data_IF_592387870202
#
_entry.id   IF_592387870202
#
_cell.length_a   1.000
_cell.length_b   1.000
_cell.length_c   1.000
_cell.angle_alpha   90.00
_cell.angle_beta   90.00
_cell.angle_gamma   90.00
#
_symmetry.space_group_name_H-M   'P 1'
#
loop_
_entity.id
_entity.type
_entity.pdbx_description
1 polymer ?
#
# COMPACT_ATOMS: atom_id res chain seq x y z
N UNK A 1 -12.64 -17.99 -1.36
CA UNK A 1 -11.85 -16.69 -1.44
C UNK A 1 -10.70 -16.42 -0.60
N UNK A 2 -11.30 -16.39 0.56
CA UNK A 2 -10.56 -15.19 1.88
C UNK A 2 -9.22 -16.73 2.23
N UNK A 3 -9.63 -17.63 2.75
CA UNK A 3 -8.81 -18.39 2.61
C UNK A 3 -7.51 -18.60 2.10
N UNK A 4 -8.42 -19.17 0.53
CA UNK A 4 -7.05 -19.24 -0.55
C UNK A 4 -6.40 -17.63 -0.64
N UNK A 5 -6.56 -16.50 -0.40
CA UNK A 5 -6.21 -15.08 -0.34
C UNK A 5 -4.94 -15.27 0.79
N UNK A 6 -5.77 -15.46 2.07
CA UNK A 6 -4.87 -15.78 3.19
C UNK A 6 -3.39 -16.62 3.38
N UNK A 7 -3.46 -17.22 2.05
CA UNK A 7 -2.28 -18.79 2.46
C UNK A 7 -1.36 -18.48 1.33
N UNK A 8 -1.52 -17.40 0.28
CA UNK A 8 -1.08 -17.36 -0.77
C UNK A 8 -1.80 -18.33 -2.40
N UNK A 9 -2.91 -18.50 -2.11
CA UNK A 9 -3.13 -19.69 -2.95
C UNK A 9 -3.40 -19.80 -3.84
N UNK A 10 -2.90 -18.66 -5.18
CA UNK A 10 -2.83 -18.28 -6.89
C UNK A 10 -3.79 -19.17 -7.16
N UNK A 11 -3.15 -20.58 -7.48
CA UNK A 11 -3.86 -21.43 -8.22
C UNK A 11 -5.54 -21.85 -7.76
N UNK A 12 -6.00 -21.81 -6.64
CA UNK A 12 -7.36 -21.56 -6.10
C UNK A 12 -8.33 -20.32 -6.10
N UNK A 13 -7.26 -19.41 -6.02
CA UNK A 13 -7.90 -17.92 -6.74
C UNK A 13 -8.21 -18.01 -8.16
N UNK A 14 -7.03 -18.06 -8.23
CA UNK A 14 -7.99 -17.94 -9.67
C UNK A 14 -8.93 -18.73 -10.49
N UNK A 15 -9.04 -20.39 -9.59
CA UNK A 15 -10.26 -21.16 -9.97
C UNK A 15 -11.25 -20.95 -8.98
N UNK A 16 -11.30 -19.81 -8.55
CA UNK A 16 -12.42 -19.49 -8.17
C UNK A 16 -13.24 -18.13 -8.33
N UNK A 17 -12.15 -17.71 -8.98
CA UNK A 17 -12.61 -16.15 -9.91
C UNK A 17 -13.14 -16.72 -10.85
N UNK A 18 -12.87 -17.71 -11.91
CA UNK A 18 -13.51 -18.04 -13.05
C UNK A 18 -14.39 -19.13 -12.78
N UNK A 19 -14.68 -19.53 -12.04
CA UNK A 19 -15.69 -20.98 -11.98
C UNK A 19 -16.96 -20.44 -10.95
N UNK A 20 -16.71 -19.11 -10.19
CA UNK A 20 -17.72 -18.92 -8.81
C UNK A 20 -18.10 -17.87 -8.93
N UNK A 21 -19.58 -17.15 -9.48
CA UNK A 21 -20.12 -16.22 -8.76
C UNK A 21 -19.56 -15.24 -8.23
N UNK A 22 -18.65 -14.06 -8.61
CA UNK A 22 -18.36 -13.23 -7.68
C UNK A 22 -19.67 -12.53 -6.88
N UNK A 23 -20.50 -12.69 -6.99
CA UNK A 23 -21.37 -12.24 -5.73
C UNK A 23 -21.43 -12.71 -4.68
N UNK A 24 -20.91 -14.16 -4.86
CA UNK A 24 -20.36 -14.81 -3.52
C UNK A 24 -19.29 -14.40 -2.65
N UNK A 25 -18.56 -13.32 -3.20
CA UNK A 25 -17.22 -13.12 -2.29
C UNK A 25 -17.40 -11.65 -1.93
N UNK A 26 -17.47 -10.76 -1.19
CA UNK A 26 -16.32 -9.65 -0.40
C UNK A 26 -15.01 -9.46 -0.76
N UNK A 27 -15.09 -8.94 -1.45
CA UNK A 27 -13.99 -8.14 -2.03
C UNK A 27 -12.92 -7.55 -1.19
N UNK A 28 -14.06 -6.45 -0.50
CA UNK A 28 -13.53 -6.07 0.93
C UNK A 28 -12.28 -7.31 1.84
N UNK A 29 -13.20 -8.33 1.82
CA UNK A 29 -12.23 -9.05 2.83
C UNK A 29 -10.85 -9.82 2.19
N UNK A 30 -11.47 -10.40 1.01
CA UNK A 30 -10.44 -11.29 0.28
C UNK A 30 -9.52 -10.34 -0.12
N UNK A 31 -9.32 -9.11 -0.22
CA UNK A 31 -8.18 -8.16 -0.07
C UNK A 31 -7.34 -7.80 0.81
N UNK A 32 -8.32 -7.52 2.17
CA UNK A 32 -7.90 -7.78 3.37
C UNK A 32 -6.80 -8.95 3.91
N UNK A 33 -7.60 -10.08 3.34
CA UNK A 33 -6.61 -11.32 3.36
C UNK A 33 -5.32 -11.56 2.56
N UNK A 34 -5.36 -10.64 1.19
CA UNK A 34 -4.50 -10.94 0.59
C UNK A 34 -3.48 -10.07 0.77
N UNK A 35 -3.73 -8.95 1.67
CA UNK A 35 -2.68 -7.49 1.77
C UNK A 35 -2.21 -8.36 3.14
N UNK A 36 -2.91 -9.31 4.06
CA UNK A 36 -2.68 -9.60 4.97
C UNK A 36 -2.84 -8.43 6.34
N UNK A 37 -2.35 -9.25 7.42
CA UNK A 37 -1.63 -8.01 8.51
C UNK A 37 -1.07 -7.12 8.33
N UNK A 38 -1.54 -6.03 8.05
CA UNK A 38 -0.18 -4.20 8.61
C UNK A 38 0.19 -4.54 9.68
N UNK A 39 1.04 -5.15 10.51
CA UNK A 39 1.78 -4.74 11.55
C UNK A 39 1.72 -3.10 11.42
N UNK A 40 0.87 -2.10 11.74
CA UNK A 40 0.97 -1.01 11.85
C UNK A 40 2.33 -0.69 13.15
N UNK A 41 3.38 -0.46 12.09
CA UNK A 41 4.77 -0.21 13.03
C UNK A 41 4.22 0.80 13.75
N UNK A 42 3.76 0.74 14.85
CA UNK A 42 3.42 1.84 15.93
C UNK A 42 3.40 2.75 15.60
N UNK A 43 2.95 4.19 15.61
CA UNK A 43 2.72 5.17 15.77
C UNK A 43 3.73 5.83 16.66
N UNK A 44 4.10 5.06 17.75
CA UNK A 44 4.76 5.63 19.13
C UNK A 44 5.86 6.03 18.94
N UNK A 45 5.73 7.19 18.51
CA UNK A 45 7.15 8.68 18.27
C UNK A 45 7.90 7.95 19.64
N UNK A 46 8.77 6.90 19.73
CA UNK A 46 9.89 6.89 20.75
C UNK A 46 10.51 5.34 20.49
N UNK A 47 11.30 5.23 19.23
CA UNK A 47 12.25 4.14 19.57
C UNK A 47 13.87 4.99 19.48
N UNK A 48 14.59 4.85 20.56
CA UNK A 48 16.01 5.44 20.18
C UNK A 48 16.80 4.12 18.70
N UNK A 49 17.18 4.64 17.71
CA UNK A 49 17.50 3.30 16.50
C UNK A 49 18.32 2.49 17.13
N UNK A 50 17.70 1.56 17.05
CA UNK A 50 18.18 0.28 17.54
C UNK A 50 18.09 -1.01 15.95
N UNK A 51 19.30 -0.67 14.57
CA UNK A 51 19.27 -0.64 13.75
C UNK A 51 19.35 -2.39 13.89
N UNK A 52 18.06 -3.35 14.25
CA UNK A 52 17.72 -4.67 14.11
C UNK A 52 17.07 -4.69 13.34
N UNK A 53 17.43 -5.03 11.49
CA UNK A 53 17.00 -5.51 10.36
C UNK A 53 16.25 -6.99 11.13
N UNK A 54 15.40 -7.57 11.36
CA UNK A 54 14.25 -8.46 11.07
C UNK A 54 14.02 -8.62 9.75
N UNK A 55 15.34 -9.77 9.10
CA UNK A 55 14.78 -10.20 7.78
C UNK A 55 13.49 -11.19 8.75
N UNK A 56 12.52 -10.49 8.14
CA UNK A 56 11.17 -11.07 8.64
C UNK A 56 10.82 -11.93 6.92
N UNK A 57 11.80 -13.16 6.77
CA UNK A 57 11.46 -13.36 5.15
C UNK A 57 10.36 -14.07 5.07
N UNK A 58 8.82 -14.26 5.43
CA UNK A 58 7.63 -15.02 5.08
C UNK A 58 6.58 -14.76 5.09
N UNK A 59 6.37 -13.21 5.03
CA UNK A 59 5.14 -12.50 4.41
C UNK A 59 5.67 -11.81 3.14
N UNK A 60 5.12 -13.03 1.89
CA UNK A 60 5.69 -13.27 0.66
C UNK A 60 3.76 -12.69 0.24
N UNK A 61 3.71 -11.81 0.40
CA UNK A 61 2.53 -11.13 0.17
C UNK A 61 2.29 -11.47 -1.42
N UNK A 62 1.05 -12.13 -1.56
CA UNK A 62 0.57 -12.72 -2.99
C UNK A 62 -0.01 -12.09 -3.97
N UNK A 63 0.80 -11.18 -4.53
CA UNK A 63 0.95 -9.80 -4.83
C UNK A 63 0.18 -10.24 -6.71
N UNK A 64 0.36 -11.26 -6.77
CA UNK A 64 -0.87 -12.00 -8.27
C UNK A 64 -2.07 -11.99 -7.93
N UNK A 65 -2.65 -12.47 -6.76
CA UNK A 65 -3.91 -12.57 -6.04
C UNK A 65 -4.17 -11.44 -6.00
N UNK A 66 -3.45 -10.39 -5.77
CA UNK A 66 -3.87 -8.92 -5.65
C UNK A 66 -4.43 -8.25 -6.92
N UNK A 67 -3.53 -8.81 -8.02
CA UNK A 67 -3.52 -7.96 -9.02
C UNK A 67 -4.94 -8.99 -10.20
N UNK A 68 -4.54 -9.74 -9.58
CA UNK A 68 -6.05 -10.83 -10.25
C UNK A 68 -7.66 -9.98 -9.49
N UNK A 69 -7.71 -9.74 -7.96
CA UNK A 69 -8.91 -9.34 -7.13
C UNK A 69 -8.79 -7.99 -8.13
N UNK A 70 -7.54 -7.26 -8.16
CA UNK A 70 -8.19 -5.57 -8.72
C UNK A 70 -8.66 -5.48 -9.94
N UNK A 71 -8.23 -6.84 -10.65
CA UNK A 71 -8.97 -6.60 -12.48
C UNK A 71 -10.42 -7.44 -12.21
N UNK A 72 -10.93 -8.02 -11.63
CA UNK A 72 -11.82 -8.65 -11.62
C UNK A 72 -12.98 -7.89 -10.98
N UNK A 73 -12.75 -6.96 -9.78
CA UNK A 73 -13.71 -6.61 -9.40
C UNK A 73 -13.64 -4.66 -9.90
N UNK A 74 -12.96 -4.65 -11.03
CA UNK A 74 -12.71 -3.05 -11.75
C UNK A 74 -14.43 -2.24 -11.39
N UNK A 75 -15.52 -3.09 -11.68
CA UNK A 75 -16.95 -3.03 -11.88
C UNK A 75 -17.60 -2.41 -10.43
N UNK A 76 -16.82 -2.71 -8.98
CA UNK A 76 -17.39 -2.49 -8.12
C UNK A 76 -16.85 -1.12 -7.74
N UNK A 77 -18.00 -0.59 -6.52
CA UNK A 77 -17.62 1.04 -6.20
C UNK A 77 -16.15 0.40 -5.50
N UNK A 78 -15.34 1.70 -5.64
CA UNK A 78 -14.04 1.81 -5.22
C UNK A 78 -14.23 1.95 -3.44
N UNK A 79 -15.03 2.54 -3.47
CA UNK A 79 -15.49 3.64 -2.06
C UNK A 79 -15.77 2.74 -1.34
N UNK A 80 -16.32 1.64 -1.90
CA UNK A 80 -16.40 0.38 -0.58
C UNK A 80 -15.66 -0.10 -0.06
N UNK A 81 -14.36 -0.30 -0.99
CA UNK A 81 -13.20 -1.01 -0.53
C UNK A 81 -11.65 0.00 -0.34
N UNK A 82 -12.32 1.13 -0.14
CA UNK A 82 -11.04 2.49 -0.52
C UNK A 82 -10.18 2.28 1.07
N UNK A 83 -10.58 1.88 2.18
CA UNK A 83 -9.14 1.71 3.31
C UNK A 83 -8.68 0.61 3.20
N UNK A 84 -8.78 -0.64 2.31
CA UNK A 84 -8.07 -1.30 1.98
C UNK A 84 -7.19 -1.29 0.72
N UNK A 85 -7.20 0.03 -0.31
CA UNK A 85 -6.59 0.16 -1.50
C UNK A 85 -5.88 1.55 -0.73
N UNK A 86 -6.03 2.31 0.20
CA UNK A 86 -4.96 2.93 1.17
C UNK A 86 -3.85 2.03 1.53
N UNK A 87 -3.94 1.10 2.55
CA UNK A 87 -3.02 0.15 2.69
C UNK A 87 -2.41 -0.84 2.03
N UNK A 88 -2.82 -0.73 0.24
CA UNK A 88 -2.72 -1.76 -0.33
C UNK A 88 -1.41 -0.35 -1.09
N UNK A 89 -1.66 0.53 -1.02
CA UNK A 89 -0.83 1.87 -1.28
C UNK A 89 0.12 2.14 -0.84
N UNK A 90 0.18 1.97 0.84
CA UNK A 90 1.15 2.18 1.76
C UNK A 90 2.20 1.17 1.54
N UNK A 91 1.70 -0.63 1.60
CA UNK A 91 2.31 -2.07 1.85
C UNK A 91 2.98 -1.68 0.38
N UNK A 92 2.65 -1.42 -0.82
CA UNK A 92 3.41 -1.49 -2.11
C UNK A 92 4.50 -0.37 -2.80
N UNK A 93 4.33 0.56 -1.23
CA UNK A 93 5.21 1.95 -1.49
C UNK A 93 6.33 0.94 -0.97
N UNK A 94 6.26 0.78 0.28
CA UNK A 94 7.58 -0.24 1.32
C UNK A 94 8.17 -1.10 0.52
N UNK A 95 7.07 -1.74 -0.19
CA UNK A 95 7.72 -3.34 -0.83
C UNK A 95 8.42 -2.33 -2.25
N UNK A 96 8.26 -1.90 -2.90
CA UNK A 96 8.73 -1.09 -3.55
C UNK A 96 8.20 -1.75 -5.39
N UNK A 97 6.91 -2.23 -5.23
CA UNK A 97 6.15 -2.67 -5.76
C UNK A 97 5.67 -2.06 -6.96
N UNK A 98 6.06 -1.32 -8.00
CA UNK A 98 6.03 -0.51 -8.85
C UNK A 98 4.86 -0.59 -9.80
N UNK A 99 4.41 -2.11 -10.07
CA UNK A 99 3.29 -2.61 -11.03
C UNK A 99 2.10 -2.38 -10.17
N UNK A 100 2.08 -2.38 -8.50
CA UNK A 100 0.84 -2.08 -8.26
C UNK A 100 0.47 -0.77 -7.60
N UNK A 101 1.69 -0.12 -7.69
CA UNK A 101 1.42 1.87 -7.09
C UNK A 101 0.83 2.04 -8.91
N UNK A 102 1.79 1.51 -9.77
CA UNK A 102 1.19 2.43 -10.87
C UNK A 102 -0.40 1.84 -11.38
N UNK A 103 -0.68 0.21 -11.10
CA UNK A 103 -2.17 0.23 -11.54
C UNK A 103 -2.92 0.68 -10.46
N UNK A 104 -2.80 1.32 -9.11
CA UNK A 104 -3.81 1.56 -8.50
C UNK A 104 -3.76 3.40 -8.52
N UNK A 105 -2.76 3.83 -9.26
CA UNK A 105 -2.68 5.27 -9.50
C UNK A 105 -3.47 5.61 -11.01
N UNK A 106 -3.60 3.99 -11.67
CA UNK A 106 -4.18 4.10 -13.13
C UNK A 106 -5.92 4.02 -12.84
N UNK A 107 -6.18 3.35 -12.14
CA UNK A 107 -7.66 2.35 -11.74
C UNK A 107 -8.52 3.74 -10.59
N UNK A 108 -7.91 3.94 -9.63
CA UNK A 108 -8.31 5.10 -8.37
C UNK A 108 -7.36 6.29 -8.42
N UNK A 109 -8.32 7.33 -8.34
CA UNK A 109 -8.20 8.97 -8.10
C UNK A 109 -7.22 8.66 -6.75
N UNK A 110 -5.78 9.30 -7.25
CA UNK A 110 -5.06 9.29 -6.05
C UNK A 110 -5.63 9.84 -5.21
N UNK A 111 -6.60 11.26 -5.06
CA UNK A 111 -6.77 11.84 -3.81
C UNK A 111 -7.15 10.97 -2.89
N UNK A 112 -8.14 9.79 -3.46
CA UNK A 112 -8.31 8.70 -2.42
C UNK A 112 -7.46 7.57 -2.05
N UNK A 113 -6.01 7.45 -2.19
CA UNK A 113 -4.98 6.39 -1.83
C UNK A 113 -4.28 6.84 -0.63
N UNK A 114 -4.46 8.33 -0.39
CA UNK A 114 -3.75 8.37 1.38
C UNK A 114 -2.25 8.68 0.71
N UNK A 115 -2.14 9.49 -0.46
CA UNK A 115 -0.33 9.91 -1.29
C UNK A 115 -0.03 10.80 0.23
N UNK A 116 -0.12 11.59 0.64
CA UNK A 116 -0.13 12.40 1.79
C UNK A 116 0.45 11.62 2.94
N UNK A 117 0.00 10.48 3.32
CA UNK A 117 0.62 9.44 4.68
C UNK A 117 1.58 8.39 3.81
N UNK A 118 1.79 8.31 2.84
CA UNK A 118 2.50 7.16 2.00
C UNK A 118 3.97 8.44 1.92
N UNK A 119 3.63 9.34 1.54
CA UNK A 119 4.78 10.19 1.02
C UNK A 119 5.50 10.82 2.49
N UNK A 120 4.87 11.49 3.32
CA UNK A 120 5.63 11.69 4.42
C UNK A 120 6.33 10.77 5.26
N UNK A 121 5.81 9.27 5.45
CA UNK A 121 6.44 8.06 5.48
C UNK A 121 7.39 7.76 4.76
N UNK A 122 7.53 7.68 3.78
CA UNK A 122 8.66 7.11 3.05
C UNK A 122 9.31 8.25 2.77
N UNK A 123 9.09 9.82 3.33
CA UNK A 123 10.33 10.87 3.76
C UNK A 123 10.88 10.70 5.00
N UNK A 124 10.45 10.07 6.21
CA UNK A 124 10.66 10.11 7.24
C UNK A 124 11.91 8.86 7.68
N UNK A 125 11.33 8.31 6.73
CA UNK A 125 12.30 6.67 6.91
C UNK A 125 13.21 6.98 5.69
N UNK A 126 13.76 8.01 4.60
CA UNK A 126 14.64 7.96 3.71
C UNK A 126 14.36 7.18 2.29
N UNK A 127 13.13 6.90 2.56
CA UNK A 127 13.09 5.87 1.18
C UNK A 127 13.19 6.84 -0.13
N UNK A 128 13.82 7.27 -0.42
CA UNK A 128 14.24 8.50 -1.50
C UNK A 128 13.42 8.14 -3.28
N UNK A 129 13.60 6.15 -3.25
CA UNK A 129 13.39 5.70 -4.25
C UNK A 129 11.72 5.82 -4.50
N UNK A 130 10.97 5.93 -3.13
CA UNK A 130 9.24 5.84 -3.31
C UNK A 130 9.28 7.15 -3.33
N UNK A 131 9.67 8.20 -2.98
CA UNK A 131 9.47 9.41 -3.23
C UNK A 131 9.81 10.01 -4.54
N UNK A 132 10.80 9.92 -5.20
CA UNK A 132 10.78 10.11 -6.40
C UNK A 132 9.45 9.50 -7.65
N UNK A 133 9.61 8.02 -7.38
CA UNK A 133 7.80 7.56 -8.00
C UNK A 133 6.70 8.27 -7.71
N UNK A 134 6.55 8.59 -6.14
CA UNK A 134 5.53 9.09 -6.20
C UNK A 134 5.51 10.83 -6.99
N UNK A 135 6.57 11.64 -6.48
CA UNK A 135 6.88 12.48 -7.48
C UNK A 135 6.79 12.73 -8.84
N UNK A 136 7.25 11.51 -9.51
CA UNK A 136 6.84 11.19 -10.90
C UNK A 136 5.61 10.90 -11.26
N UNK A 137 4.46 10.33 -10.33
CA UNK A 137 3.77 9.45 -10.57
C UNK A 137 2.07 10.14 -9.99
N UNK A 138 1.94 11.01 -9.46
CA UNK A 138 1.28 11.54 -8.88
C UNK A 138 1.38 13.44 -8.90
N UNK A 139 0.14 13.95 -8.79
CA UNK A 139 0.22 15.53 -8.44
C UNK A 139 0.35 15.45 -7.48
N UNK A 140 1.98 16.92 -7.21
CA UNK A 140 2.16 17.23 -5.57
C UNK A 140 1.39 18.29 -5.33
N UNK A 141 0.08 18.48 -5.44
CA UNK A 141 -0.63 19.03 -4.79
C UNK A 141 -1.38 18.42 -3.84
N UNK A 142 -1.21 16.74 -4.00
CA UNK A 142 -2.00 16.00 -3.23
C UNK A 142 -0.99 15.63 -1.79
N UNK A 143 -0.25 16.52 -1.36
CA UNK A 143 0.63 16.48 -0.40
C UNK A 143 1.70 17.69 0.01
N UNK A 144 1.70 18.17 1.19
CA UNK A 144 2.34 19.33 1.13
C UNK A 144 4.45 19.22 0.73
N UNK A 145 4.43 19.34 0.21
CA UNK A 145 6.04 18.47 0.29
C UNK A 145 6.57 19.37 0.99
N UNK A 146 6.70 20.61 1.52
CA UNK A 146 7.52 21.32 2.44
C UNK A 146 7.60 20.11 3.74
N UNK A 147 6.07 20.08 3.57
CA UNK A 147 6.38 19.03 5.24
C UNK A 147 6.46 17.74 4.80
N UNK A 148 6.41 16.94 3.58
CA UNK A 148 7.33 15.81 3.67
C UNK A 148 9.05 15.82 3.22
N UNK A 149 9.61 17.05 2.81
CA UNK A 149 10.76 17.27 2.89
C UNK A 149 11.52 18.02 4.45
N UNK A 150 10.76 18.34 4.71
CA UNK A 150 11.07 18.43 6.47
C UNK A 150 10.70 17.17 7.33
N UNK A 151 9.77 16.29 7.27
CA UNK A 151 10.46 14.99 7.60
C UNK A 151 11.46 13.92 6.99
N UNK A 152 11.77 14.11 5.45
CA UNK A 152 12.92 13.50 5.04
C UNK A 152 14.53 13.67 5.61
N UNK A 153 14.81 15.46 6.12
CA UNK A 153 15.56 15.90 6.83
C UNK A 153 15.89 14.90 8.49
N UNK A 154 14.93 14.84 8.79
CA UNK A 154 14.81 14.13 9.71
C UNK A 154 14.22 15.46 11.09
N UNK A 155 13.16 16.21 11.02
CA UNK A 155 12.70 17.36 12.15
C UNK A 155 13.57 17.70 12.51
N UNK A 156 14.61 18.37 12.00
CA UNK A 156 15.59 19.69 12.36
C UNK A 156 14.32 20.95 12.86
N UNK A 157 13.75 20.62 14.01
CA UNK A 157 13.32 21.74 15.14
C UNK A 157 15.02 23.27 14.44
N UNK A 158 14.52 24.29 14.41
CA UNK A 158 15.67 25.31 14.40
C UNK A 158 16.43 24.97 12.96
N UNK A 159 15.73 26.06 11.71
CA UNK A 159 16.41 26.68 10.98
C UNK A 159 15.61 28.27 11.00
N UNK A 160 15.97 28.82 11.36
CA UNK A 160 15.77 30.99 12.03
C UNK A 160 16.48 31.20 10.97
N UNK A 161 15.61 31.71 9.84
CA UNK A 161 16.16 32.88 9.16
C UNK A 161 15.73 34.32 9.79
#
# INVERSE_FOLDING_TARGET
MNRACSIGRLDVVEWLVENVDNTLFDVKTALDCAIGEDEEADDDDDDDGDDDYVDDDDDDFDFKIIDLLLQRFKDEDVLSYITNLKKLMRVSCFNFKEDIIQLLIAKVDSSLLGIDTVMNRACSHSRFVVVEWLLEMVDNTLFDVKTALDCAIGGVKDYVF
#
